data_IF_409947100433
#
_entry.id   IF_409947100433
#
_cell.length_a   1.000
_cell.length_b   1.000
_cell.length_c   1.000
_cell.angle_alpha   90.00
_cell.angle_beta   90.00
_cell.angle_gamma   90.00
#
_symmetry.space_group_name_H-M   'P 1'
#
loop_
_entity.id
_entity.type
_entity.pdbx_description
1 polymer ?
#
# COMPACT_ATOMS: atom_id res chain seq x y z
N UNK A 1 -8.95 53.87 22.03
CA UNK A 1 -8.15 52.99 21.92
C UNK A 1 -8.81 51.99 22.93
N UNK A 2 -9.32 50.72 22.49
CA UNK A 2 -9.27 49.40 23.34
C UNK A 2 -10.54 48.87 23.03
N UNK A 3 -10.62 48.21 21.74
CA UNK A 3 -12.29 48.03 21.50
C UNK A 3 -11.68 46.90 20.48
N UNK A 4 -9.99 45.99 20.11
CA UNK A 4 -9.87 45.45 19.25
C UNK A 4 -9.55 44.18 20.27
N UNK A 5 -9.57 43.79 21.21
CA UNK A 5 -9.22 42.43 21.70
C UNK A 5 -9.99 41.19 21.34
N UNK A 6 -11.28 41.70 21.92
CA UNK A 6 -12.54 40.65 22.00
C UNK A 6 -12.89 39.95 20.69
N UNK A 7 -12.56 40.91 19.41
CA UNK A 7 -12.98 40.63 18.30
C UNK A 7 -12.34 39.48 17.56
N UNK A 8 -10.81 39.64 17.92
CA UNK A 8 -9.63 38.71 17.42
C UNK A 8 -9.88 37.18 18.37
N UNK A 9 -9.95 37.65 19.68
CA UNK A 9 -9.95 36.05 20.17
C UNK A 9 -11.29 35.06 19.67
N UNK A 10 -12.59 35.99 19.66
CA UNK A 10 -13.70 35.29 18.76
C UNK A 10 -13.29 34.65 17.41
N UNK A 11 -12.55 35.66 16.52
CA UNK A 11 -12.69 35.65 15.17
C UNK A 11 -11.24 34.31 15.22
N UNK A 12 -10.34 33.75 15.95
CA UNK A 12 -9.44 33.43 16.50
C UNK A 12 -9.95 31.67 16.67
N UNK A 13 -10.59 31.65 17.53
CA UNK A 13 -11.63 30.57 18.41
C UNK A 13 -12.56 29.68 16.87
N UNK A 14 -13.66 30.91 16.38
CA UNK A 14 -14.21 30.30 15.02
C UNK A 14 -13.21 29.68 14.31
N UNK A 15 -12.23 30.60 13.71
CA UNK A 15 -11.05 29.75 12.92
C UNK A 15 -10.97 28.49 13.04
N UNK A 16 -10.18 28.25 14.58
CA UNK A 16 -9.97 27.07 15.08
C UNK A 16 -10.97 25.96 14.89
N UNK A 17 -12.54 26.59 15.37
CA UNK A 17 -13.72 25.43 15.14
C UNK A 17 -13.78 24.83 13.68
N UNK A 18 -13.44 25.64 12.81
CA UNK A 18 -13.40 25.41 11.96
C UNK A 18 -12.74 24.47 10.90
N UNK A 19 -11.41 24.93 11.57
CA UNK A 19 -10.48 23.96 10.98
C UNK A 19 -9.67 22.56 11.75
N UNK A 20 -10.66 22.63 13.15
CA UNK A 20 -10.86 21.35 13.30
C UNK A 20 -12.06 20.14 12.78
N UNK A 21 -13.01 20.78 12.25
CA UNK A 21 -14.23 20.18 11.33
C UNK A 21 -14.04 19.94 10.01
N UNK A 22 -12.52 20.71 9.43
CA UNK A 22 -12.28 20.40 7.78
C UNK A 22 -11.83 18.70 7.54
N UNK A 23 -12.34 18.06 6.80
CA UNK A 23 -11.99 16.51 6.98
C UNK A 23 -10.95 16.26 5.85
N UNK A 24 -10.48 17.62 5.07
CA UNK A 24 -9.50 17.19 4.63
C UNK A 24 -8.26 17.58 5.58
N UNK A 25 -7.20 16.45 5.24
CA UNK A 25 -5.84 16.75 5.93
C UNK A 25 -4.80 17.96 6.01
N UNK A 26 -4.98 19.05 7.47
CA UNK A 26 -4.69 20.04 6.88
C UNK A 26 -3.90 20.21 7.74
N UNK A 27 -2.44 21.11 8.31
CA UNK A 27 -0.93 21.44 8.64
C UNK A 27 -1.10 23.10 8.35
N UNK A 28 -0.70 23.47 9.12
CA UNK A 28 0.08 25.02 9.64
C UNK A 28 1.47 24.94 9.76
N UNK A 29 2.69 25.03 8.97
CA UNK A 29 3.55 25.09 9.29
C UNK A 29 4.56 26.31 9.29
N UNK A 30 5.62 26.60 10.04
CA UNK A 30 6.43 27.71 9.85
C UNK A 30 6.91 27.37 8.59
N UNK A 31 7.82 28.69 7.90
CA UNK A 31 9.15 28.39 6.72
C UNK A 31 9.42 27.17 6.30
N UNK A 32 10.27 26.53 7.71
CA UNK A 32 10.94 25.61 7.65
C UNK A 32 10.42 24.18 7.18
N UNK A 33 9.06 24.32 7.78
CA UNK A 33 8.24 23.35 7.75
C UNK A 33 8.03 22.25 9.13
N UNK A 34 8.30 22.95 9.95
CA UNK A 34 7.95 22.61 11.57
C UNK A 34 6.06 22.64 11.73
N UNK A 35 5.48 21.66 11.97
CA UNK A 35 4.27 22.19 12.26
C UNK A 35 3.60 22.65 13.57
N UNK A 36 2.89 23.91 13.37
CA UNK A 36 2.43 24.46 14.57
C UNK A 36 1.01 24.51 14.78
N UNK A 37 0.45 23.94 13.74
CA UNK A 37 -1.07 23.97 13.92
C UNK A 37 -0.97 22.32 13.15
N UNK A 38 -1.90 21.02 13.68
CA UNK A 38 -2.94 20.26 12.68
C UNK A 38 -4.27 20.06 12.91
N UNK A 39 -4.64 19.85 12.24
CA UNK A 39 -6.30 19.34 12.26
C UNK A 39 -6.49 17.90 12.96
N UNK A 40 -7.67 17.10 13.31
CA UNK A 40 -7.86 16.31 13.66
C UNK A 40 -7.41 15.15 12.29
N UNK A 41 -7.89 15.47 11.30
CA UNK A 41 -7.84 14.55 9.88
C UNK A 41 -6.45 14.66 9.66
N UNK A 42 -5.52 15.57 9.77
CA UNK A 42 -3.89 15.16 9.93
C UNK A 42 -3.76 14.52 10.63
N UNK A 43 -4.16 14.39 12.17
CA UNK A 43 -3.45 13.67 13.00
C UNK A 43 -3.90 12.36 12.95
N UNK A 44 -5.22 12.01 12.15
CA UNK A 44 -5.57 10.65 11.82
C UNK A 44 -4.55 9.86 10.88
N UNK A 45 -3.77 10.74 9.58
CA UNK A 45 -3.06 10.24 8.92
C UNK A 45 -1.89 9.47 9.57
N UNK A 46 -1.38 10.29 10.44
CA UNK A 46 -0.55 9.82 11.26
C UNK A 46 -0.72 9.33 12.65
N UNK A 47 -1.83 8.69 13.03
CA UNK A 47 -2.44 7.78 13.97
C UNK A 47 -2.14 8.47 15.33
N UNK A 48 -2.00 9.64 15.37
CA UNK A 48 -1.98 10.31 16.71
C UNK A 48 -2.53 11.58 16.58
N UNK A 49 -2.41 12.22 17.88
CA UNK A 49 -3.52 13.27 18.23
C UNK A 49 -2.81 14.68 17.65
N UNK A 50 -3.73 15.54 17.19
CA UNK A 50 -3.21 16.56 16.71
C UNK A 50 -2.13 17.62 17.59
N UNK A 51 -1.63 17.99 18.95
CA UNK A 51 -0.83 17.98 19.76
C UNK A 51 0.39 17.68 19.37
N UNK A 52 0.17 16.08 19.26
CA UNK A 52 1.53 15.12 19.39
C UNK A 52 1.99 15.55 18.00
N UNK A 53 1.63 16.10 16.90
CA UNK A 53 2.40 16.72 15.52
C UNK A 53 3.07 18.05 15.91
N UNK A 54 2.77 19.14 17.01
CA UNK A 54 3.43 20.17 17.01
C UNK A 54 4.64 20.05 17.33
N UNK A 55 5.88 20.62 16.49
CA UNK A 55 7.13 20.78 16.16
C UNK A 55 7.95 19.84 15.79
N UNK A 56 7.13 18.93 14.96
CA UNK A 56 7.50 18.05 14.26
C UNK A 56 7.82 18.81 12.78
N UNK A 57 8.80 17.25 11.90
CA UNK A 57 8.99 18.12 10.58
C UNK A 57 7.88 17.32 9.75
N UNK A 58 7.46 18.60 8.91
CA UNK A 58 6.24 17.26 8.01
C UNK A 58 6.33 16.68 7.09
N UNK A 59 7.56 17.09 6.66
CA UNK A 59 8.73 16.01 5.77
C UNK A 59 9.14 14.54 6.33
N UNK A 60 9.63 14.39 7.56
CA UNK A 60 9.83 13.34 8.24
C UNK A 60 8.63 12.58 8.30
N UNK A 61 7.18 12.87 8.59
CA UNK A 61 5.74 12.82 9.00
C UNK A 61 5.45 11.72 7.41
N UNK A 62 5.35 12.70 6.18
CA UNK A 62 5.37 12.44 4.93
C UNK A 62 6.32 12.65 3.92
N UNK A 63 7.24 11.38 3.75
CA UNK A 63 8.40 11.07 2.99
C UNK A 63 8.36 11.62 1.48
N UNK A 64 9.21 12.98 1.24
CA UNK A 64 9.14 13.16 -0.51
C UNK A 64 9.80 11.93 -1.49
N UNK A 65 8.91 11.39 -2.63
CA UNK A 65 9.94 10.52 -3.24
C UNK A 65 10.87 10.52 -4.30
N UNK A 66 11.26 12.28 -4.12
CA UNK A 66 11.85 13.22 -4.80
C UNK A 66 12.78 14.01 -4.47
N UNK A 67 13.74 14.19 -3.85
CA UNK A 67 14.92 14.67 -2.83
C UNK A 67 14.70 16.13 -3.46
N UNK A 68 15.17 16.34 -5.07
CA UNK A 68 15.32 17.25 -5.52
C UNK A 68 14.58 18.06 -5.72
N UNK A 69 12.98 17.82 -5.83
CA UNK A 69 11.95 18.79 -5.54
C UNK A 69 11.94 19.41 -4.24
N UNK A 70 12.32 19.27 -3.47
CA UNK A 70 12.15 19.79 -2.11
C UNK A 70 13.19 20.52 -1.86
N UNK A 71 14.25 20.88 -2.45
CA UNK A 71 15.32 21.36 -2.28
C UNK A 71 14.87 22.72 -3.50
N UNK A 72 14.20 22.61 -4.63
CA UNK A 72 13.66 23.69 -5.51
C UNK A 72 13.02 24.37 -4.83
N UNK A 73 11.79 23.35 -4.46
CA UNK A 73 10.58 24.03 -3.28
C UNK A 73 11.39 25.38 -2.07
N UNK A 74 12.16 24.69 -1.51
CA UNK A 74 12.61 25.81 -0.11
C UNK A 74 13.43 26.75 -0.68
N UNK A 75 14.31 26.97 -1.62
CA UNK A 75 14.94 27.92 -2.48
C UNK A 75 14.09 28.79 -2.89
N UNK A 76 12.67 28.56 -3.54
CA UNK A 76 12.03 29.08 -4.24
C UNK A 76 11.21 29.76 -2.94
N UNK A 77 10.96 29.11 -1.63
CA UNK A 77 10.28 30.00 -0.91
C UNK A 77 11.48 31.04 0.13
N UNK A 78 12.48 30.65 0.24
CA UNK A 78 13.69 31.52 0.32
C UNK A 78 13.68 32.77 -0.58
N UNK A 79 13.44 32.65 -1.82
CA UNK A 79 13.18 33.60 -3.00
C UNK A 79 11.62 34.38 -2.69
N UNK A 80 11.17 34.01 -1.61
CA UNK A 80 9.75 34.49 -1.89
C UNK A 80 8.54 34.47 -2.73
N UNK A 81 8.79 33.82 -3.32
CA UNK A 81 7.88 33.49 -4.34
C UNK A 81 6.78 32.46 -3.58
N UNK A 82 5.44 33.17 -3.96
CA UNK A 82 4.14 32.93 -3.40
C UNK A 82 3.25 31.59 -4.23
N UNK A 83 3.96 30.98 -4.90
CA UNK A 83 3.58 29.66 -5.87
C UNK A 83 2.82 28.70 -4.78
N UNK A 84 2.02 28.21 -5.37
CA UNK A 84 1.80 26.69 -4.92
C UNK A 84 2.32 25.63 -5.13
N UNK A 85 3.43 24.67 -3.80
CA UNK A 85 3.60 23.91 -4.63
C UNK A 85 3.53 22.43 -3.77
N UNK A 86 3.63 21.52 -4.78
CA UNK A 86 3.22 20.12 -4.94
C UNK A 86 4.11 19.05 -4.74
N UNK A 87 4.54 18.40 -3.90
CA UNK A 87 5.64 17.06 -3.40
C UNK A 87 4.38 16.01 -3.25
N UNK A 88 5.05 14.38 -4.22
CA UNK A 88 4.74 13.21 -4.08
C UNK A 88 5.13 13.04 -2.72
N UNK A 89 4.25 12.29 -1.54
CA UNK A 89 5.13 11.74 -0.64
C UNK A 89 4.41 10.25 -0.31
N UNK A 90 5.44 9.78 0.31
CA UNK A 90 4.90 8.19 1.18
C UNK A 90 5.14 8.45 3.08
N UNK A 91 3.95 7.62 3.04
CA UNK A 91 4.07 7.69 4.57
C UNK A 91 3.60 6.05 5.42
N UNK A 92 3.72 5.66 6.43
CA UNK A 92 3.03 5.04 6.84
C UNK A 92 1.93 4.66 7.66
N UNK A 93 0.83 4.41 7.36
CA UNK A 93 -0.09 4.82 8.41
C UNK A 93 -0.63 3.30 9.48
N UNK A 94 -1.53 4.12 10.34
CA UNK A 94 -1.74 3.13 11.70
C UNK A 94 -1.83 2.20 11.29
N UNK A 95 -2.49 1.30 10.41
CA UNK A 95 -2.54 -0.07 10.52
C UNK A 95 -1.27 -0.59 10.12
N UNK A 96 -0.40 0.15 9.70
CA UNK A 96 1.01 -0.41 9.22
C UNK A 96 1.04 -0.65 7.77
N UNK A 97 0.25 -0.06 6.63
CA UNK A 97 0.41 -0.35 5.30
C UNK A 97 1.04 1.30 4.98
N UNK A 98 1.80 1.16 3.89
CA UNK A 98 2.62 2.12 3.45
C UNK A 98 1.59 3.10 2.35
N UNK A 99 1.02 4.22 2.43
CA UNK A 99 0.21 5.32 1.57
C UNK A 99 1.04 6.29 0.85
N UNK A 100 0.21 6.36 -0.18
CA UNK A 100 0.73 7.60 -1.13
C UNK A 100 0.31 8.26 -1.32
N UNK A 101 0.71 9.85 -1.58
CA UNK A 101 -0.14 11.16 -1.86
C UNK A 101 0.54 12.19 -2.19
N UNK A 102 -0.21 13.45 -2.19
CA UNK A 102 0.09 14.64 -2.57
C UNK A 102 0.05 16.09 -1.64
N UNK A 103 1.54 16.18 -1.21
CA UNK A 103 1.55 17.24 -0.24
C UNK A 103 1.71 18.71 -0.83
N UNK A 104 0.49 19.57 -0.56
CA UNK A 104 0.55 20.55 -1.35
C UNK A 104 0.53 21.62 -0.04
N UNK A 105 1.96 23.00 -0.45
CA UNK A 105 2.58 23.92 0.26
C UNK A 105 2.38 24.92 -0.02
N UNK A 106 0.96 25.71 0.55
CA UNK A 106 0.40 27.05 0.15
C UNK A 106 0.65 28.19 1.34
N UNK A 107 2.57 29.07 0.50
CA UNK A 107 2.87 30.19 1.48
C UNK A 107 1.76 31.00 1.73
N UNK A 108 0.90 31.66 3.77
CA UNK A 108 0.42 32.51 3.24
C UNK A 108 0.62 33.23 3.91
N UNK A 109 0.41 35.09 4.61
CA UNK A 109 0.72 35.59 5.11
C UNK A 109 0.37 36.94 4.89
N UNK A 110 0.06 37.35 6.52
CA UNK A 110 -0.86 38.67 6.78
C UNK A 110 -0.34 39.85 5.88
N UNK A 111 1.03 40.17 5.62
CA UNK A 111 1.86 40.95 5.05
C UNK A 111 2.71 40.71 4.05
N UNK A 112 3.35 41.34 3.31
CA UNK A 112 4.09 40.69 2.11
C UNK A 112 5.88 40.55 3.43
N UNK A 113 5.87 41.62 3.99
CA UNK A 113 6.82 41.61 4.82
C UNK A 113 7.26 40.72 5.82
N UNK A 114 6.31 39.76 6.27
CA UNK A 114 6.16 38.99 7.35
C UNK A 114 6.65 37.57 6.66
N UNK A 115 7.50 36.65 7.78
CA UNK A 115 7.84 35.36 7.79
C UNK A 115 6.51 34.49 7.05
N UNK A 116 6.26 33.74 5.92
CA UNK A 116 5.03 33.40 5.69
C UNK A 116 4.73 31.92 6.19
N UNK A 117 3.80 32.10 6.58
CA UNK A 117 3.60 30.79 7.78
C UNK A 117 3.26 29.78 6.09
N UNK A 118 3.53 28.00 5.83
CA UNK A 118 3.08 27.29 4.92
C UNK A 118 1.53 26.86 5.55
N UNK A 119 0.47 26.91 4.83
CA UNK A 119 -0.66 25.80 4.70
C UNK A 119 -0.20 24.64 4.26
N UNK A 120 -0.13 23.88 4.32
CA UNK A 120 0.08 22.40 3.95
C UNK A 120 -1.43 21.22 4.41
N UNK A 121 -1.65 20.70 2.78
CA UNK A 121 -2.95 19.95 2.78
C UNK A 121 -2.43 18.87 2.19
N UNK A 122 -2.80 17.50 2.58
CA UNK A 122 -2.13 16.23 1.68
C UNK A 122 -3.24 15.83 1.46
N UNK A 123 -3.23 15.09 -0.13
CA UNK A 123 -4.48 14.24 -0.48
C UNK A 123 -3.80 13.20 -1.01
N UNK A 124 -4.65 12.33 0.37
CA UNK A 124 -4.07 10.59 -0.23
C UNK A 124 -4.93 10.02 -1.35
N UNK A 125 -4.03 9.52 -2.05
CA UNK A 125 -3.94 9.16 -3.57
C UNK A 125 -3.98 7.65 -3.62
N UNK A 126 -3.67 6.54 -2.65
CA UNK A 126 -3.85 5.22 -2.06
C UNK A 126 -2.93 4.58 -1.29
N UNK A 127 -2.86 3.56 -0.90
CA UNK A 127 -2.63 2.39 -0.10
C UNK A 127 -1.14 2.30 -0.97
N UNK A 128 -0.29 1.77 -1.00
CA UNK A 128 0.90 1.31 -1.95
C UNK A 128 0.34 -0.21 -1.70
N UNK A 129 -0.24 -1.42 -2.22
CA UNK A 129 0.11 -2.33 -2.07
C UNK A 129 1.59 -2.98 -1.59
N UNK A 130 1.58 -3.90 -0.63
CA UNK A 130 3.17 -4.57 0.14
C UNK A 130 3.05 -5.35 -1.23
N UNK A 131 4.54 -5.12 -2.14
CA UNK A 131 4.74 -5.81 -3.12
C UNK A 131 4.73 -6.96 -2.74
N UNK A 132 3.40 -7.77 -3.33
CA UNK A 132 2.91 -9.44 -3.46
C UNK A 132 4.37 -9.99 -4.43
N UNK A 133 4.82 -10.71 -3.78
CA UNK A 133 6.29 -11.13 -4.66
C UNK A 133 5.46 -12.00 -5.97
N UNK A 134 6.24 -11.82 -6.89
CA UNK A 134 6.22 -11.72 -8.29
C UNK A 134 5.68 -13.20 -8.12
N UNK A 135 4.94 -14.21 -8.96
CA UNK A 135 4.85 -15.42 -8.66
C UNK A 135 5.73 -16.09 -9.07
N UNK A 136 6.04 -17.25 -7.97
CA UNK A 136 7.50 -17.62 -8.06
C UNK A 136 6.84 -18.91 -9.72
N UNK A 137 8.05 -18.93 -10.57
CA UNK A 137 7.12 -19.39 -11.84
C UNK A 137 7.47 -21.36 -10.91
N UNK A 138 6.23 -21.87 -10.76
CA UNK A 138 6.53 -23.44 -10.73
C UNK A 138 5.53 -24.01 -10.96
N UNK A 139 6.10 -25.60 -11.44
CA UNK A 139 5.52 -26.45 -12.50
C UNK A 139 4.49 -27.20 -11.18
N UNK A 140 3.12 -27.29 -12.54
CA UNK A 140 2.08 -28.03 -11.40
C UNK A 140 2.75 -29.22 -10.92
N UNK A 141 3.37 -29.80 -11.58
CA UNK A 141 4.22 -31.14 -10.61
C UNK A 141 4.95 -30.15 -9.12
N UNK A 142 5.80 -29.25 -9.34
CA UNK A 142 6.03 -28.65 -8.37
C UNK A 142 5.16 -27.80 -7.13
N UNK A 143 4.03 -27.51 -7.59
CA UNK A 143 2.82 -27.17 -6.53
C UNK A 143 2.50 -28.12 -6.08
N UNK A 144 2.05 -29.64 -6.42
CA UNK A 144 1.03 -30.46 -5.75
C UNK A 144 2.00 -31.37 -5.19
N UNK A 145 3.53 -31.12 -5.35
CA UNK A 145 4.87 -31.94 -4.33
C UNK A 145 4.96 -31.32 -3.24
N UNK A 146 4.50 -30.04 -2.98
CA UNK A 146 5.02 -28.91 -1.77
C UNK A 146 3.74 -28.99 -1.33
N UNK A 147 2.68 -28.65 -1.71
CA UNK A 147 0.71 -29.65 -0.89
C UNK A 147 0.64 -30.99 -0.28
N UNK A 148 1.38 -31.52 -0.95
CA UNK A 148 1.57 -32.96 -0.27
C UNK A 148 2.66 -33.07 0.59
N UNK A 149 3.59 -32.20 0.76
CA UNK A 149 4.64 -31.90 1.61
C UNK A 149 4.18 -31.41 2.25
N UNK A 150 3.84 -30.14 2.63
CA UNK A 150 2.72 -29.41 3.95
C UNK A 150 1.96 -30.22 4.67
N UNK A 151 1.13 -30.91 3.62
CA UNK A 151 0.17 -32.47 4.26
C UNK A 151 0.78 -32.88 5.13
N UNK A 152 1.90 -33.53 5.38
CA UNK A 152 2.60 -34.37 6.08
C UNK A 152 2.69 -35.45 5.29
N UNK A 153 2.83 -35.49 3.86
CA UNK A 153 2.74 -36.69 3.02
C UNK A 153 4.57 -37.26 2.76
N UNK A 154 4.84 -38.39 3.36
CA UNK A 154 6.27 -38.85 2.83
C UNK A 154 6.32 -38.54 1.69
N UNK A 155 7.95 -38.81 1.04
CA UNK A 155 8.12 -38.36 -0.37
C UNK A 155 7.62 -40.10 -0.71
N UNK A 156 7.74 -41.09 -0.20
CA UNK A 156 6.80 -42.30 -1.04
C UNK A 156 5.37 -42.08 -1.26
N UNK A 157 4.82 -41.35 -0.47
CA UNK A 157 3.47 -41.18 -0.37
C UNK A 157 2.97 -40.28 -1.55
N UNK A 158 4.20 -39.22 -1.50
CA UNK A 158 3.71 -37.94 -3.14
C UNK A 158 4.24 -38.95 -4.04
N UNK A 159 4.96 -39.48 -4.17
CA UNK A 159 5.38 -40.43 -5.54
C UNK A 159 4.43 -40.94 -6.10
N UNK A 160 3.75 -42.09 -4.91
CA UNK A 160 2.45 -42.59 -5.39
C UNK A 160 1.18 -41.84 -5.71
N UNK A 161 0.68 -40.97 -5.28
CA UNK A 161 -0.07 -39.90 -5.70
C UNK A 161 0.26 -39.15 -6.49
N UNK A 162 1.28 -39.05 -6.87
CA UNK A 162 1.46 -38.30 -8.27
C UNK A 162 2.14 -38.77 -9.23
N UNK A 163 1.99 -40.15 -9.33
CA UNK A 163 1.97 -41.16 -10.67
C UNK A 163 3.72 -40.72 -10.45
N UNK A 164 4.66 -40.83 -10.33
CA UNK A 164 6.47 -40.18 -9.96
C UNK A 164 6.79 -41.24 -9.26
N UNK A 165 8.36 -41.02 -9.57
CA UNK A 165 8.92 -42.25 -8.78
C UNK A 165 9.38 -41.32 -7.62
N UNK A 166 10.10 -42.29 -6.52
CA UNK A 166 10.25 -41.75 -5.49
C UNK A 166 11.45 -40.28 -5.67
N UNK A 167 12.87 -40.84 -6.63
CA UNK A 167 13.34 -40.15 -7.19
C UNK A 167 12.89 -38.58 -7.81
N UNK A 168 12.35 -39.03 -8.36
CA UNK A 168 11.37 -38.14 -9.34
C UNK A 168 10.93 -36.84 -8.26
N UNK A 169 10.27 -37.14 -7.36
CA UNK A 169 9.59 -36.41 -6.54
C UNK A 169 11.25 -35.72 -5.37
N UNK A 170 12.29 -36.54 -4.94
CA UNK A 170 13.26 -35.96 -4.67
C UNK A 170 13.84 -35.20 -5.71
N UNK A 171 13.97 -35.30 -6.91
CA UNK A 171 14.81 -34.12 -7.85
C UNK A 171 14.02 -32.96 -7.42
N UNK A 172 12.58 -33.18 -7.56
CA UNK A 172 12.09 -31.85 -7.48
C UNK A 172 11.97 -31.11 -6.19
N UNK A 173 11.98 -31.71 -5.06
CA UNK A 173 12.36 -31.13 -4.15
C UNK A 173 13.88 -30.52 -3.55
N UNK A 174 14.82 -31.53 -3.98
CA UNK A 174 15.95 -30.79 -4.22
C UNK A 174 16.38 -29.40 -5.31
N UNK A 175 15.77 -29.51 -6.08
CA UNK A 175 15.68 -28.64 -7.31
C UNK A 175 15.06 -27.51 -6.47
N UNK A 176 13.71 -27.46 -6.35
CA UNK A 176 12.99 -26.28 -5.31
C UNK A 176 14.00 -25.52 -4.45
N UNK A 177 14.44 -26.35 -3.44
CA UNK A 177 15.30 -26.37 -2.30
C UNK A 177 16.65 -25.31 -2.70
N UNK A 178 17.21 -25.85 -4.02
CA UNK A 178 18.55 -24.75 -4.48
C UNK A 178 17.62 -23.33 -4.43
N UNK A 179 16.78 -23.88 -5.79
CA UNK A 179 16.04 -22.37 -6.64
C UNK A 179 15.45 -21.66 -5.19
N UNK A 180 15.06 -21.89 -4.23
CA UNK A 180 14.66 -20.62 -3.20
C UNK A 180 15.63 -20.75 -1.47
N UNK A 181 16.73 -21.47 -1.74
CA UNK A 181 17.57 -21.33 -0.90
C UNK A 181 16.95 -21.72 0.46
N UNK A 182 16.31 -22.93 0.41
CA UNK A 182 16.08 -23.48 1.30
C UNK A 182 16.95 -24.34 2.28
N UNK A 183 17.45 -24.29 3.14
CA UNK A 183 17.98 -25.34 4.29
C UNK A 183 17.45 -26.69 4.06
N UNK A 184 16.40 -26.70 4.70
CA UNK A 184 15.59 -28.39 5.13
C UNK A 184 13.65 -28.01 4.16
N UNK A 185 13.71 -29.37 4.55
CA UNK A 185 12.40 -29.21 4.51
C UNK A 185 11.10 -28.35 4.65
N UNK A 186 11.38 -28.15 5.94
CA UNK A 186 10.33 -27.28 6.99
C UNK A 186 10.32 -25.86 6.10
N UNK A 187 11.59 -25.35 6.24
CA UNK A 187 11.90 -24.02 5.58
C UNK A 187 11.39 -24.30 4.04
N UNK A 188 11.74 -24.69 3.13
CA UNK A 188 10.89 -24.99 2.18
C UNK A 188 9.65 -25.16 1.93
N UNK A 189 8.71 -25.75 2.57
CA UNK A 189 6.97 -25.45 2.97
C UNK A 189 6.98 -24.01 3.42
N UNK A 190 7.84 -23.48 4.47
CA UNK A 190 7.35 -22.22 4.82
C UNK A 190 7.69 -21.20 3.97
N UNK A 191 9.10 -21.07 2.94
CA UNK A 191 8.67 -20.14 1.73
C UNK A 191 7.74 -20.15 0.70
N UNK A 192 7.21 -21.91 0.31
CA UNK A 192 6.28 -21.83 -0.28
C UNK A 192 4.74 -21.38 -0.29
N UNK A 193 4.26 -21.41 1.51
CA UNK A 193 3.65 -20.16 2.02
C UNK A 193 3.83 -18.94 1.66
N UNK A 194 5.18 -18.53 2.08
CA UNK A 194 5.75 -16.99 2.01
C UNK A 194 5.70 -16.37 0.64
N UNK A 195 6.19 -17.18 0.16
CA UNK A 195 6.23 -16.92 -2.10
C UNK A 195 4.70 -17.00 -2.55
N UNK A 196 3.58 -17.13 -2.02
CA UNK A 196 2.19 -17.60 -2.47
C UNK A 196 1.86 -18.42 -3.35
N UNK A 197 2.82 -19.75 -3.14
CA UNK A 197 2.92 -21.16 -3.69
C UNK A 197 1.85 -21.78 -3.49
N UNK A 198 1.50 -21.61 -1.75
CA UNK A 198 0.45 -22.69 -0.82
C UNK A 198 -0.32 -21.54 -0.43
N UNK A 199 -1.49 -21.51 -0.25
CA UNK A 199 -2.93 -20.52 0.49
C UNK A 199 -1.88 -20.34 2.08
N UNK A 200 -2.30 -19.75 2.79
CA UNK A 200 -2.12 -19.90 4.01
C UNK A 200 -3.79 -19.79 4.39
N UNK A 201 -3.94 -20.47 5.75
CA UNK A 201 -5.68 -20.43 6.15
C UNK A 201 -5.86 -21.23 5.24
N UNK A 202 -5.74 -22.41 4.30
CA UNK A 202 -6.63 -23.38 4.09
C UNK A 202 -6.15 -24.46 4.24
N UNK A 203 -6.79 -25.81 4.47
CA UNK A 203 -6.47 -26.86 4.83
C UNK A 203 -7.84 -27.85 4.24
N UNK A 204 -7.12 -29.10 3.32
CA UNK A 204 -5.69 -29.28 3.54
C UNK A 204 -4.87 -28.35 2.35
N UNK A 205 -3.46 -28.11 2.20
CA UNK A 205 -3.27 -27.65 1.38
C UNK A 205 -2.74 -27.39 0.48
N UNK A 206 -3.61 -26.40 -0.18
CA UNK A 206 -3.99 -26.62 -1.93
C UNK A 206 -3.05 -25.46 -2.78
N UNK A 207 -2.61 -26.36 -3.87
CA UNK A 207 -1.52 -25.64 -4.67
C UNK A 207 -2.31 -24.76 -5.23
N UNK A 208 -1.87 -23.41 -5.07
CA UNK A 208 -2.61 -22.45 -5.39
C UNK A 208 -2.80 -22.21 -6.79
N UNK A 209 -3.99 -22.51 -7.20
CA UNK A 209 -4.55 -21.86 -8.22
C UNK A 209 -4.22 -20.60 -8.97
N UNK A 210 -3.33 -20.81 -9.98
CA UNK A 210 -4.16 -19.70 -11.55
C UNK A 210 -5.04 -19.69 -11.12
N UNK A 211 -5.83 -18.55 -11.46
CA UNK A 211 -7.23 -17.93 -11.50
C UNK A 211 -7.46 -18.16 -12.70
N UNK A 212 -8.04 -19.73 -13.20
CA UNK A 212 -8.58 -19.99 -14.02
C UNK A 212 -9.65 -18.68 -14.60
N UNK A 213 -9.24 -17.73 -15.48
CA UNK A 213 -10.31 -17.16 -15.84
C UNK A 213 -11.52 -18.44 -16.91
N UNK A 214 -12.30 -18.65 -16.28
CA UNK A 214 -13.12 -19.48 -16.44
C UNK A 214 -13.86 -18.60 -17.60
N UNK A 215 -13.74 -18.88 -19.09
CA UNK A 215 -14.07 -18.23 -20.23
C UNK A 215 -15.43 -19.01 -20.16
N UNK A 216 -16.62 -17.97 -20.06
CA UNK A 216 -17.85 -18.68 -20.39
C UNK A 216 -18.12 -19.65 -21.32
N UNK A 217 -18.37 -20.99 -21.59
CA UNK A 217 -18.36 -22.15 -22.49
C UNK A 217 -19.60 -21.61 -23.07
N UNK A 218 -20.07 -21.08 -24.01
CA UNK A 218 -21.33 -21.14 -24.88
C UNK A 218 -21.94 -22.16 -25.09
N UNK A 219 -22.34 -23.06 -24.10
CA UNK A 219 -22.96 -24.05 -24.42
C UNK A 219 -24.55 -23.96 -25.40
N UNK A 220 -24.46 -25.08 -26.50
CA UNK A 220 -25.45 -25.15 -27.48
C UNK A 220 -26.39 -24.32 -27.55
N UNK A 221 -26.78 -24.34 -29.37
CA UNK A 221 -27.81 -24.15 -30.32
C UNK A 221 -27.65 -26.05 -30.83
N UNK A 222 -28.39 -26.95 -30.59
CA UNK A 222 -28.37 -27.95 -31.12
C UNK A 222 -28.74 -28.42 -32.58
N UNK A 223 -28.12 -29.22 -32.53
CA UNK A 223 -28.63 -29.74 -34.25
C UNK A 223 -30.05 -30.52 -34.30
N UNK A 224 -31.21 -30.51 -34.54
CA UNK A 224 -31.84 -30.79 -34.92
C UNK A 224 -32.11 -31.03 -36.27
N UNK A 225 -31.41 -32.35 -36.76
CA UNK A 225 -31.96 -33.14 -37.67
C UNK A 225 -33.48 -33.88 -37.77
N UNK A 226 -34.25 -34.04 -38.73
CA UNK A 226 -35.50 -34.11 -39.12
C UNK A 226 -36.42 -33.68 -39.95
N UNK A 227 -37.15 -35.06 -40.96
CA UNK A 227 -36.59 -35.22 -42.54
C UNK A 227 -37.88 -34.57 -43.42
N UNK A 228 -36.87 -34.11 -44.57
CA UNK A 228 -38.17 -34.62 -45.64
C UNK A 228 -39.10 -35.39 -45.95
N UNK A 229 -40.23 -35.42 -46.06
CA UNK A 229 -40.69 -35.86 -47.54
C UNK A 229 -41.86 -35.20 -48.22
N UNK A 230 -41.80 -35.22 -49.60
CA UNK A 230 -43.13 -35.40 -50.51
C UNK A 230 -44.11 -34.30 -50.59
N UNK A 231 -44.05 -33.45 -51.80
CA UNK A 231 -45.20 -32.70 -52.33
C UNK A 231 -45.39 -31.86 -53.10
#
# INVERSE_FOLDING_TARGET
>A
MAAGEPDAVVWRNRALMLFDRVSVPVAVCDVYGQVVLANPAMAAECGTAPGRLRGRQVLELFRPQEATQVERIAEALRLRHRSRYQVSVCWRAPGGAERHGQLTADPVSDSVEETPALLVMLRVLGERPVPRPEPVRTTEVERRVLALLAGGATTARAARELGLTRDGVTYHLRRLSTRWNAANRTELVARAYALGVLAPGVWPPDPGGATTEEEPGEEGRGKGTGPSPHG
#
